data_IF_301227561214
#
_entry.id   IF_301227561214
#
_cell.length_a   1.000
_cell.length_b   1.000
_cell.length_c   1.000
_cell.angle_alpha   90.00
_cell.angle_beta   90.00
_cell.angle_gamma   90.00
#
_symmetry.space_group_name_H-M   'P 1'
#
loop_
_entity.id
_entity.type
_entity.pdbx_description
1 polymer ?
#
# COMPACT_ATOMS: atom_id res chain seq x y z
N UNK A 1 -4.98 5.78 -27.51
CA UNK A 1 -3.49 6.18 -27.15
C UNK A 1 -3.07 6.60 -25.94
N UNK A 2 -2.98 5.68 -24.95
CA UNK A 2 -3.10 5.86 -23.50
C UNK A 2 -1.70 6.83 -22.80
N UNK A 3 -1.79 7.89 -22.14
CA UNK A 3 -0.88 8.56 -21.30
C UNK A 3 -0.53 7.97 -20.33
N UNK A 4 0.66 7.21 -20.95
CA UNK A 4 1.29 6.51 -19.42
C UNK A 4 1.97 7.92 -18.60
N UNK A 5 1.65 7.89 -17.05
CA UNK A 5 2.08 9.03 -16.58
C UNK A 5 3.13 8.54 -15.60
N UNK A 6 3.84 8.02 -16.53
CA UNK A 6 5.67 8.14 -15.77
C UNK A 6 6.72 7.88 -17.41
N UNK A 7 7.81 8.53 -17.41
CA UNK A 7 8.76 8.06 -18.83
C UNK A 7 9.22 6.35 -18.28
N UNK A 8 9.01 5.61 -19.09
CA UNK A 8 9.38 4.12 -18.71
C UNK A 8 10.18 3.92 -19.53
N UNK A 9 11.44 3.66 -19.64
CA UNK A 9 12.93 3.50 -20.21
C UNK A 9 13.10 2.11 -19.66
N UNK A 10 12.77 1.04 -20.69
CA UNK A 10 13.32 0.11 -20.23
C UNK A 10 14.94 -0.31 -20.51
N UNK A 11 15.44 0.26 -20.73
CA UNK A 11 17.22 0.47 -20.74
C UNK A 11 17.55 0.80 -19.22
N UNK A 12 17.08 2.05 -18.92
CA UNK A 12 17.15 2.14 -17.94
C UNK A 12 16.52 1.18 -16.20
N UNK A 13 15.59 0.67 -16.75
CA UNK A 13 14.97 0.08 -15.40
C UNK A 13 16.14 -1.60 -15.35
N UNK A 14 16.03 -1.83 -16.56
CA UNK A 14 17.20 -3.20 -16.64
C UNK A 14 18.40 -2.93 -15.66
N UNK A 15 19.07 -2.03 -16.02
CA UNK A 15 20.26 -1.35 -15.64
C UNK A 15 19.99 -1.52 -14.04
N UNK A 16 18.84 -0.99 -13.44
CA UNK A 16 18.25 -0.87 -11.91
C UNK A 16 18.66 -2.41 -11.22
N UNK A 17 17.79 -3.23 -12.40
CA UNK A 17 17.66 -5.00 -11.92
C UNK A 17 19.28 -5.35 -11.84
N UNK A 18 19.88 -4.95 -13.11
CA UNK A 18 21.06 -5.82 -13.06
C UNK A 18 22.04 -5.25 -12.03
N UNK A 19 21.98 -3.87 -11.49
CA UNK A 19 22.46 -3.19 -10.44
C UNK A 19 22.28 -3.93 -9.01
N UNK A 20 21.36 -4.69 -9.22
CA UNK A 20 20.16 -5.10 -7.67
C UNK A 20 19.82 -3.90 -6.76
N UNK A 21 19.41 -2.86 -7.40
CA UNK A 21 18.90 -1.59 -6.96
C UNK A 21 17.39 -2.30 -7.05
N UNK A 22 16.88 -2.44 -7.86
CA UNK A 22 15.24 -2.87 -7.86
C UNK A 22 15.23 -4.46 -8.01
N UNK A 23 14.42 -4.71 -7.41
CA UNK A 23 13.98 -6.13 -7.07
C UNK A 23 12.55 -6.65 -7.41
N UNK A 24 12.26 -8.10 -8.07
CA UNK A 24 10.65 -8.76 -8.47
C UNK A 24 10.62 -8.82 -7.15
N UNK A 25 10.76 -8.95 -6.28
CA UNK A 25 10.16 -9.16 -4.74
C UNK A 25 9.05 -7.53 -4.36
N UNK A 26 7.54 -8.28 -4.02
CA UNK A 26 6.88 -7.24 -3.34
C UNK A 26 7.37 -7.44 -1.99
N UNK A 27 6.53 -6.42 -1.75
CA UNK A 27 6.37 -6.27 0.14
C UNK A 27 5.84 -6.98 0.51
N UNK A 28 5.05 -7.89 0.23
CA UNK A 28 4.12 -10.08 0.81
C UNK A 28 5.47 -10.47 0.35
N UNK A 29 6.03 -10.83 0.03
CA UNK A 29 7.04 -11.44 -0.86
C UNK A 29 8.07 -11.77 0.39
N UNK A 30 8.56 -9.95 0.33
CA UNK A 30 9.35 -9.82 1.84
C UNK A 30 9.05 -10.27 3.03
N UNK A 31 7.80 -10.34 3.42
CA UNK A 31 6.84 -10.74 4.54
C UNK A 31 6.52 -12.01 4.49
N UNK A 32 6.60 -12.66 3.40
CA UNK A 32 6.64 -14.47 3.35
C UNK A 32 7.91 -14.86 3.70
N UNK A 33 8.77 -15.03 3.55
CA UNK A 33 10.12 -14.83 3.28
C UNK A 33 11.16 -14.64 4.83
N UNK A 34 10.38 -13.57 5.54
CA UNK A 34 10.51 -13.44 7.09
C UNK A 34 9.44 -14.46 8.31
N UNK A 35 7.99 -14.60 7.77
CA UNK A 35 7.63 -15.39 8.32
C UNK A 35 7.96 -16.55 8.24
N UNK A 36 8.64 -17.32 6.78
CA UNK A 36 9.30 -18.60 7.09
C UNK A 36 10.71 -18.66 8.05
N UNK A 37 11.44 -17.39 7.91
CA UNK A 37 12.92 -17.90 8.62
C UNK A 37 12.62 -17.21 9.90
N UNK A 38 11.67 -16.42 10.38
CA UNK A 38 11.51 -15.88 11.52
C UNK A 38 10.34 -15.43 12.40
N UNK A 39 9.29 -16.98 12.12
CA UNK A 39 8.14 -16.58 12.64
C UNK A 39 7.61 -15.52 14.08
N UNK A 40 8.21 -16.29 14.90
CA UNK A 40 8.34 -15.64 16.38
C UNK A 40 8.48 -14.40 16.38
N UNK A 41 9.38 -13.57 15.50
CA UNK A 41 10.21 -12.31 15.49
C UNK A 41 9.10 -11.40 15.42
N UNK A 42 9.48 -10.39 16.47
CA UNK A 42 8.20 -9.30 16.19
C UNK A 42 8.36 -8.67 14.87
N UNK A 43 7.20 -7.96 14.02
CA UNK A 43 7.35 -7.44 13.04
C UNK A 43 6.76 -6.17 13.21
N UNK A 44 5.58 -6.13 13.54
CA UNK A 44 4.82 -4.50 13.70
C UNK A 44 4.27 -4.33 15.14
N UNK A 45 4.11 -3.32 15.87
CA UNK A 45 3.92 -2.79 16.88
C UNK A 45 2.93 -1.16 17.01
N UNK A 46 1.68 -1.17 17.28
CA UNK A 46 1.32 -0.06 17.52
C UNK A 46 0.70 -0.38 19.20
N UNK A 47 0.22 1.09 19.94
CA UNK A 47 0.14 1.39 20.83
C UNK A 47 -0.91 0.08 21.52
N UNK A 48 -1.84 -0.69 21.26
CA UNK A 48 -2.90 -1.57 21.51
C UNK A 48 -1.97 -3.44 21.44
N UNK A 49 -1.63 -3.28 20.52
CA UNK A 49 -1.14 -4.70 20.27
C UNK A 49 0.47 -4.85 18.84
N UNK A 50 0.93 -5.72 19.68
CA UNK A 50 2.08 -6.48 18.65
C UNK A 50 2.15 -7.81 18.14
N UNK A 51 2.39 -7.77 16.93
CA UNK A 51 2.65 -9.34 15.89
C UNK A 51 3.80 -9.84 15.69
N UNK A 52 3.93 -10.66 15.92
CA UNK A 52 4.76 -12.00 15.09
C UNK A 52 4.85 -11.40 13.59
N UNK A 53 6.05 -11.98 13.05
CA UNK A 53 5.72 -12.52 11.20
C UNK A 53 4.96 -13.37 10.89
N UNK A 54 4.73 -14.16 11.86
CA UNK A 54 3.44 -15.62 11.31
C UNK A 54 2.21 -14.76 12.09
N UNK A 55 1.68 -13.70 12.66
CA UNK A 55 0.41 -13.04 13.07
C UNK A 55 0.73 -12.45 12.26
N UNK A 56 1.28 -11.36 11.47
CA UNK A 56 0.97 -10.35 10.57
C UNK A 56 0.77 -11.29 9.24
N UNK A 57 1.59 -12.58 8.94
CA UNK A 57 1.44 -13.12 7.64
C UNK A 57 0.05 -13.77 7.63
N UNK A 58 -0.47 -13.86 8.68
CA UNK A 58 -2.05 -14.88 8.44
C UNK A 58 -2.89 -14.07 8.44
N UNK A 59 -2.79 -12.49 9.03
CA UNK A 59 -4.14 -11.26 8.95
C UNK A 59 -3.96 -10.62 7.68
N UNK A 60 -3.03 -10.74 7.30
CA UNK A 60 -2.69 -10.10 5.72
C UNK A 60 -3.29 -11.31 4.48
N UNK A 61 -3.37 -12.45 5.35
CA UNK A 61 -4.21 -13.83 3.70
C UNK A 61 -5.31 -13.92 4.26
N UNK A 62 -5.80 -13.70 5.13
CA UNK A 62 -7.22 -13.41 5.38
C UNK A 62 -8.04 -12.02 4.97
N UNK A 63 -7.32 -10.96 5.22
CA UNK A 63 -7.77 -9.69 4.68
C UNK A 63 -7.58 -9.64 3.34
N UNK A 64 -6.49 -9.89 2.71
CA UNK A 64 -6.58 -10.47 1.12
C UNK A 64 -7.88 -11.42 0.71
N UNK A 65 -7.84 -12.72 1.34
CA UNK A 65 -8.62 -13.55 1.03
C UNK A 65 -10.60 -12.49 0.82
N UNK A 66 -10.24 -11.89 2.06
CA UNK A 66 -11.64 -10.75 2.16
C UNK A 66 -11.97 -10.22 0.96
N UNK A 67 -11.15 -9.76 0.43
CA UNK A 67 -10.87 -8.07 -0.41
C UNK A 67 -11.47 -9.05 -1.78
N UNK A 68 -10.45 -10.23 -2.17
CA UNK A 68 -10.66 -11.10 -3.49
C UNK A 68 -12.29 -11.56 -3.20
N UNK A 69 -12.92 -11.85 -2.14
CA UNK A 69 -14.41 -12.43 -2.11
C UNK A 69 -14.98 -11.36 -2.42
N UNK A 70 -15.00 -10.11 -2.02
CA UNK A 70 -15.39 -8.75 -2.93
C UNK A 70 -15.42 -8.39 -4.04
N UNK A 71 -14.61 -9.13 -5.21
CA UNK A 71 -14.63 -9.33 -6.24
C UNK A 71 -13.66 -8.12 -6.65
N UNK A 72 -13.22 -7.29 -5.98
CA UNK A 72 -11.79 -6.49 -6.19
C UNK A 72 -10.96 -7.46 -7.21
N UNK A 73 -10.67 -6.74 -8.28
CA UNK A 73 -9.62 -7.44 -9.50
C UNK A 73 -8.46 -6.53 -8.94
N UNK A 74 -7.04 -7.35 -9.82
CA UNK A 74 -5.32 -6.55 -9.95
C UNK A 74 -6.15 -5.92 -10.71
N UNK A 75 -4.90 -4.92 -10.26
CA UNK A 75 -4.93 -3.18 -11.03
C UNK A 75 -6.56 -2.13 -10.02
N UNK A 76 -7.11 -2.97 -9.82
CA UNK A 76 -8.04 -1.35 -9.05
C UNK A 76 -7.70 -1.04 -7.89
N UNK A 77 -8.44 -0.08 -7.71
CA UNK A 77 -7.78 0.95 -5.85
C UNK A 77 -8.02 0.73 -5.47
N UNK A 78 -7.41 0.65 -4.21
CA UNK A 78 -7.97 0.42 -2.61
C UNK A 78 -7.64 1.81 -1.70
N UNK A 79 -8.78 2.42 -1.20
CA UNK A 79 -7.84 3.92 -0.83
C UNK A 79 -7.83 3.51 1.02
N UNK A 80 -7.20 3.59 1.48
CA UNK A 80 -7.42 3.54 2.76
C UNK A 80 -7.27 4.72 3.94
N UNK A 81 -9.00 4.82 4.38
CA UNK A 81 -8.76 5.99 5.28
C UNK A 81 -8.88 5.23 6.91
N UNK A 82 -7.95 5.58 7.52
CA UNK A 82 -7.52 4.79 8.81
C UNK A 82 -6.36 5.67 9.20
N UNK A 83 -6.41 5.49 10.99
CA UNK A 83 -5.27 5.90 11.56
C UNK A 83 -4.14 5.42 11.46
N UNK A 84 -2.91 5.84 11.52
CA UNK A 84 -1.52 4.78 11.28
C UNK A 84 -1.09 3.81 12.48
N UNK A 85 -1.91 2.84 12.46
CA UNK A 85 -2.22 1.68 13.22
C UNK A 85 -2.11 0.47 12.19
N UNK A 86 -1.92 -0.74 12.98
CA UNK A 86 -0.91 -1.70 12.33
C UNK A 86 -2.39 -2.53 11.20
N UNK A 87 -3.74 -1.92 11.44
CA UNK A 87 -4.50 -2.49 10.43
C UNK A 87 -4.18 -1.33 9.07
N UNK A 88 -3.81 -0.91 8.87
CA UNK A 88 -2.75 0.03 8.16
C UNK A 88 -2.01 -0.50 6.85
N UNK A 89 -1.19 -1.33 7.86
CA UNK A 89 0.00 -2.19 7.17
C UNK A 89 -0.19 -3.45 6.63
N UNK A 90 -1.62 -3.91 7.12
CA UNK A 90 -2.04 -4.81 6.99
C UNK A 90 -2.99 -5.27 5.68
N UNK A 91 -3.46 -3.84 5.59
CA UNK A 91 -4.31 -3.72 4.77
C UNK A 91 -3.73 -3.44 3.33
N UNK A 92 -2.32 -2.71 3.49
CA UNK A 92 -1.28 -2.48 2.57
C UNK A 92 -0.73 -3.66 1.95
N UNK A 93 -0.36 -4.59 2.79
CA UNK A 93 0.41 -6.13 2.32
C UNK A 93 -0.94 -6.81 1.83
N UNK A 94 -2.32 -6.89 2.31
CA UNK A 94 -2.85 -7.58 1.37
C UNK A 94 -3.35 -6.80 0.19
N UNK A 95 -2.61 -5.56 0.07
CA UNK A 95 -3.46 -5.13 -1.28
C UNK A 95 -1.80 -5.47 -2.71
N UNK A 96 -0.86 -5.15 -1.62
CA UNK A 96 0.66 -5.69 -2.48
C UNK A 96 0.43 -7.21 -2.78
N UNK A 97 0.00 -8.25 -1.75
CA UNK A 97 -0.38 -9.59 -2.72
C UNK A 97 -0.88 -9.86 -3.64
N UNK A 98 -1.90 -9.23 -3.88
CA UNK A 98 -3.15 -9.55 -4.91
C UNK A 98 -2.82 -8.26 -6.40
N UNK A 99 -2.05 -7.36 -5.86
CA UNK A 99 -1.33 -6.69 -7.31
C UNK A 99 -3.10 -5.48 -6.95
N UNK A 100 -3.26 -4.88 -5.58
CA UNK A 100 -4.29 -3.82 -5.87
C UNK A 100 -3.32 -2.56 -5.44
N UNK A 101 -4.11 -1.32 -6.54
CA UNK A 101 -2.96 -0.17 -6.39
C UNK A 101 -3.60 0.56 -5.09
N UNK A 102 -2.67 0.38 -4.07
CA UNK A 102 -3.39 0.60 -2.63
C UNK A 102 -2.77 2.62 -2.64
N UNK A 103 -3.90 2.93 -2.34
CA UNK A 103 -3.80 4.62 -1.92
C UNK A 103 -3.77 4.65 -0.36
N UNK A 104 -2.51 4.89 0.14
CA UNK A 104 -2.68 5.30 1.93
C UNK A 104 -2.73 6.40 2.00
N UNK A 105 -2.90 7.77 1.53
CA UNK A 105 -3.22 8.91 1.47
C UNK A 105 -4.14 10.01 2.06
N UNK A 106 -4.96 8.99 2.23
CA UNK A 106 -6.35 9.82 2.71
C UNK A 106 -6.37 10.09 3.89
N UNK A 107 -5.92 10.92 4.38
CA UNK A 107 -5.56 12.04 5.91
C UNK A 107 -6.94 11.67 6.62
N UNK A 108 -7.05 11.80 7.86
CA UNK A 108 -7.80 11.71 8.63
C UNK A 108 -8.66 12.75 8.51
N UNK A 109 -8.18 14.13 7.83
CA UNK A 109 -8.79 15.30 8.05
C UNK A 109 -10.24 15.61 6.38
N UNK A 110 -10.14 14.13 5.81
CA UNK A 110 -11.15 14.23 4.71
C UNK A 110 -12.25 13.99 4.76
N UNK A 111 -13.22 14.61 4.87
CA UNK A 111 -15.29 14.73 5.27
C UNK A 111 -15.71 13.61 3.99
N UNK A 112 -16.38 13.08 5.09
CA UNK A 112 -17.55 12.25 3.65
C UNK A 112 -17.62 12.67 2.51
N UNK A 113 -17.39 13.90 2.53
CA UNK A 113 -17.95 14.52 0.99
C UNK A 113 -17.33 15.19 0.09
N UNK A 114 -15.49 15.41 0.60
CA UNK A 114 -14.43 15.42 -0.09
C UNK A 114 -14.30 13.10 -0.74
N UNK A 115 -14.49 12.65 -0.07
CA UNK A 115 -13.92 11.03 -0.53
C UNK A 115 -15.23 10.80 -1.81
N UNK A 116 -16.61 11.04 -1.02
CA UNK A 116 -17.59 10.36 -2.29
C UNK A 116 -17.96 11.26 -3.01
N UNK A 117 -17.11 12.27 -3.68
CA UNK A 117 -17.41 13.09 -4.98
C UNK A 117 -16.52 12.26 -5.47
N UNK A 118 -16.98 12.49 -7.09
CA UNK A 118 -16.16 11.92 -8.27
C UNK A 118 -14.79 12.91 -8.70
N UNK A 119 -14.84 13.94 -8.00
CA UNK A 119 -13.47 14.85 -8.26
C UNK A 119 -12.74 14.64 -7.44
N UNK A 120 -12.32 14.45 -6.42
CA UNK A 120 -11.49 13.54 -5.29
C UNK A 120 -10.34 12.35 -5.86
N UNK A 121 -10.73 11.48 -7.18
CA UNK A 121 -10.44 10.41 -7.59
C UNK A 121 -9.32 10.85 -8.51
N UNK A 122 -9.91 12.37 -9.21
CA UNK A 122 -9.30 12.54 -10.73
C UNK A 122 -8.26 13.48 -9.84
N UNK A 123 -8.26 14.06 -8.72
CA UNK A 123 -7.66 15.15 -8.27
C UNK A 123 -5.81 14.52 -7.78
N UNK A 124 -5.48 13.03 -7.76
CA UNK A 124 -4.15 13.09 -7.68
C UNK A 124 -3.29 13.36 -8.85
N UNK A 125 -3.20 14.10 -9.74
CA UNK A 125 -2.92 14.77 -10.66
C UNK A 125 -2.57 15.86 -9.77
N UNK A 126 -1.23 16.00 -9.32
CA UNK A 126 -0.43 17.47 -8.56
C UNK A 126 -1.15 18.54 -8.45
N UNK A 127 -1.72 18.74 -7.58
CA UNK A 127 -1.90 19.81 -6.90
C UNK A 127 -0.93 21.01 -6.57
N UNK A 128 -1.01 21.87 -6.71
CA UNK A 128 0.29 22.94 -5.91
C UNK A 128 -0.11 23.02 -4.56
N UNK A 129 1.22 22.87 -3.47
CA UNK A 129 1.06 22.52 -2.17
C UNK A 129 0.12 23.90 -1.77
N UNK A 130 -0.79 24.01 -1.35
CA UNK A 130 -1.36 24.90 -0.37
C UNK A 130 -0.62 24.83 0.78
N UNK A 131 0.06 25.92 1.26
CA UNK A 131 1.12 25.99 2.62
C UNK A 131 0.09 25.76 3.81
N UNK A 132 0.84 24.79 4.49
CA UNK A 132 0.11 25.21 6.04
C UNK A 132 0.59 26.12 7.05
N UNK A 133 -0.37 26.98 7.70
CA UNK A 133 0.21 27.41 8.23
C UNK A 133 0.32 27.29 9.65
N UNK A 134 1.25 26.04 10.19
CA UNK A 134 1.30 25.98 11.10
C UNK A 134 3.12 25.12 11.34
N UNK A 135 3.73 25.32 9.96
CA UNK A 135 4.97 25.10 10.03
C UNK A 135 5.52 26.01 9.44
N UNK A 136 6.23 26.73 10.21
CA UNK A 136 7.31 28.46 10.71
C UNK A 136 8.08 27.95 9.58
#
# INVERSE_FOLDING_TARGET
MGRYLTLYEPAAANAFHAAGLWRDETHYDLLTQHATERPEAFALRDRARRLSYRDLKEWVDTVAGELHTADLRRGERVSLWMSNRVETVVAYLACARDGYACNPSLHRNYTTGEIGSPRSWASNRLHPRRKNPWIS
#
